data_IF_102841975263
#
_entry.id   IF_102841975263
#
_cell.length_a   1.000
_cell.length_b   1.000
_cell.length_c   1.000
_cell.angle_alpha   90.00
_cell.angle_beta   90.00
_cell.angle_gamma   90.00
#
_symmetry.space_group_name_H-M   'P 1'
#
loop_
_entity.id
_entity.type
_entity.pdbx_description
1 polymer ?
#
# COMPACT_ATOMS: atom_id res chain seq x y z
N UNK A 1 -16.00 -5.17 -3.16
CA UNK A 1 -15.96 -3.56 -2.56
C UNK A 1 -17.36 -2.64 -2.64
N UNK A 2 -17.52 -2.24 -3.41
CA UNK A 2 -18.85 -1.09 -3.35
C UNK A 2 -20.11 -1.43 -2.70
N UNK A 3 -20.01 -2.64 -2.34
CA UNK A 3 -21.27 -3.47 -2.06
C UNK A 3 -21.32 -3.22 -0.49
N UNK A 4 -20.02 -3.99 -0.11
CA UNK A 4 -19.50 -3.76 1.66
C UNK A 4 -19.20 -2.37 2.22
N UNK A 5 -18.66 -1.22 1.49
CA UNK A 5 -18.67 0.08 1.79
C UNK A 5 -19.65 0.79 1.75
N UNK A 6 -20.91 0.38 0.89
CA UNK A 6 -22.37 0.98 1.07
C UNK A 6 -23.34 -0.05 2.00
N UNK A 7 -22.57 -1.25 2.23
CA UNK A 7 -23.24 -1.43 4.01
C UNK A 7 -22.79 -0.77 5.29
N UNK A 8 -20.95 -0.65 5.45
CA UNK A 8 -20.41 0.21 6.51
C UNK A 8 -21.23 1.28 6.47
N UNK A 9 -21.57 2.09 5.38
CA UNK A 9 -21.88 3.37 5.55
C UNK A 9 -23.90 3.50 6.24
N UNK A 10 -24.39 2.74 5.25
CA UNK A 10 -25.69 2.48 5.78
C UNK A 10 -25.70 1.92 7.17
N UNK A 11 -24.75 1.10 7.73
CA UNK A 11 -24.72 0.67 8.93
C UNK A 11 -24.72 1.42 10.13
N UNK A 12 -23.47 2.49 9.68
CA UNK A 12 -23.65 3.82 10.96
C UNK A 12 -24.67 4.72 10.24
N UNK A 13 -25.92 4.88 9.76
CA UNK A 13 -26.64 6.16 9.36
C UNK A 13 -27.71 4.70 10.58
N UNK A 14 -28.17 3.91 10.38
CA UNK A 14 -29.07 2.96 11.28
C UNK A 14 -28.60 3.27 12.56
N UNK A 15 -27.30 3.51 12.83
CA UNK A 15 -26.96 3.26 14.19
C UNK A 15 -26.84 4.86 15.06
N UNK A 16 -27.11 5.77 13.87
CA UNK A 16 -26.75 7.14 14.59
C UNK A 16 -28.15 7.61 14.35
N UNK A 17 -29.33 7.06 13.38
CA UNK A 17 -30.41 7.95 12.90
C UNK A 17 -31.61 7.41 13.14
N UNK A 18 -31.73 5.69 13.04
CA UNK A 18 -32.94 5.13 13.40
C UNK A 18 -33.61 5.06 15.04
N UNK A 19 -34.65 5.72 15.14
CA UNK A 19 -36.13 5.47 16.18
C UNK A 19 -35.70 4.47 16.79
N UNK A 20 -35.30 3.52 16.85
CA UNK A 20 -35.09 2.49 17.00
C UNK A 20 -33.38 1.63 16.93
N UNK A 21 -32.84 2.23 17.85
CA UNK A 21 -31.09 2.24 17.08
C UNK A 21 -30.94 0.80 17.65
N UNK A 22 -30.22 0.19 16.83
CA UNK A 22 -29.74 -1.45 16.96
C UNK A 22 -28.40 -1.73 18.38
N UNK A 23 -28.52 -2.36 19.44
CA UNK A 23 -27.81 -2.64 20.67
C UNK A 23 -26.31 -2.64 20.04
N UNK A 24 -25.59 -1.25 20.63
CA UNK A 24 -23.78 -1.05 20.31
C UNK A 24 -23.25 -2.54 19.99
N UNK A 25 -23.38 -3.44 21.16
CA UNK A 25 -22.80 -4.48 20.62
C UNK A 25 -23.08 -5.48 19.67
N UNK A 26 -24.83 -5.68 19.25
CA UNK A 26 -24.74 -5.98 17.79
C UNK A 26 -23.91 -4.95 16.39
N UNK A 27 -24.03 -3.78 16.72
CA UNK A 27 -22.95 -2.54 15.59
C UNK A 27 -22.22 -3.27 15.86
N UNK A 28 -21.61 -3.12 16.72
CA UNK A 28 -19.75 -3.12 16.50
C UNK A 28 -19.51 -4.73 16.01
N UNK A 29 -20.20 -5.32 16.30
CA UNK A 29 -19.76 -7.20 15.50
C UNK A 29 -20.22 -7.13 14.07
N UNK A 30 -21.79 -6.22 13.67
CA UNK A 30 -21.61 -6.20 12.09
C UNK A 30 -20.72 -5.62 11.48
N UNK A 31 -20.25 -4.23 12.20
CA UNK A 31 -19.35 -3.17 11.59
C UNK A 31 -17.76 -4.15 11.47
N UNK A 32 -17.69 -5.08 12.47
CA UNK A 32 -16.18 -5.93 12.53
C UNK A 32 -16.66 -6.87 11.41
N UNK A 33 -17.67 -7.61 11.20
CA UNK A 33 -17.65 -8.56 10.21
C UNK A 33 -17.61 -8.12 8.50
N UNK A 34 -18.40 -6.49 8.87
CA UNK A 34 -18.18 -6.12 7.14
C UNK A 34 -16.46 -5.64 6.93
N UNK A 35 -15.79 -4.91 7.49
CA UNK A 35 -14.36 -4.94 7.82
C UNK A 35 -13.90 -6.00 7.05
N UNK A 36 -14.08 -7.46 7.70
CA UNK A 36 -13.01 -8.05 8.00
C UNK A 36 -13.24 -9.34 6.63
N UNK A 37 -15.38 -8.75 6.06
CA UNK A 37 -15.37 -9.20 4.64
C UNK A 37 -14.41 -8.53 3.25
N UNK A 38 -14.00 -6.99 4.13
CA UNK A 38 -13.63 -5.81 3.26
C UNK A 38 -12.05 -6.31 2.74
N UNK A 39 -11.58 -6.70 3.76
CA UNK A 39 -10.34 -7.25 3.75
C UNK A 39 -9.90 -8.51 3.26
N UNK A 40 -10.71 -9.30 3.45
CA UNK A 40 -10.71 -10.63 2.53
C UNK A 40 -11.03 -10.08 1.29
N UNK A 41 -11.46 -9.59 0.70
CA UNK A 41 -11.82 -9.47 -0.30
C UNK A 41 -10.14 -8.96 -0.79
N UNK A 42 -10.05 -7.73 -0.48
CA UNK A 42 -8.59 -6.45 -0.74
C UNK A 42 -7.58 -7.84 -0.92
N UNK A 43 -7.15 -8.72 -0.15
CA UNK A 43 -6.35 -9.59 0.09
C UNK A 43 -6.53 -10.93 -1.18
N UNK A 44 -7.73 -11.22 -1.29
CA UNK A 44 -8.06 -12.08 -2.70
C UNK A 44 -7.68 -11.35 -3.96
N UNK A 45 -7.68 -10.05 -4.33
CA UNK A 45 -7.77 -9.25 -5.14
C UNK A 45 -6.13 -9.46 -5.17
N UNK A 46 -5.45 -8.43 -4.47
CA UNK A 46 -4.23 -8.88 -3.92
C UNK A 46 -3.61 -10.18 -4.64
N UNK A 47 -3.96 -10.97 -4.34
CA UNK A 47 -3.52 -13.02 -4.61
C UNK A 47 -3.48 -12.61 -6.16
N UNK A 48 -5.00 -12.76 -6.64
CA UNK A 48 -5.16 -12.97 -7.57
C UNK A 48 -4.62 -11.64 -8.42
N UNK A 49 -4.13 -10.45 -8.53
CA UNK A 49 -3.60 -9.75 -9.34
C UNK A 49 -2.02 -10.53 -9.36
N UNK A 50 -1.61 -11.13 -8.00
CA UNK A 50 0.32 -11.69 -8.04
C UNK A 50 0.06 -13.08 -8.86
N UNK A 51 -1.21 -13.53 -8.89
CA UNK A 51 -1.28 -15.28 -9.89
C UNK A 51 -1.82 -14.71 -11.22
N UNK A 52 -2.38 -13.69 -11.12
CA UNK A 52 -2.46 -13.35 -13.29
C UNK A 52 -1.28 -12.57 -13.33
N UNK A 53 -0.59 -12.20 -12.82
CA UNK A 53 0.82 -11.23 -12.60
C UNK A 53 2.04 -12.79 -13.56
N UNK A 54 1.17 -14.01 -12.98
CA UNK A 54 2.44 -15.21 -12.99
C UNK A 54 1.86 -15.62 -14.33
N UNK A 55 0.68 -15.51 -14.95
CA UNK A 55 0.02 -16.30 -16.29
C UNK A 55 -0.29 -15.36 -17.43
N UNK A 56 -0.17 -13.99 -17.33
CA UNK A 56 -0.58 -13.39 -18.89
C UNK A 56 1.05 -13.28 -19.64
N UNK A 57 0.86 -13.05 -20.85
CA UNK A 57 1.84 -12.77 -21.61
C UNK A 57 2.12 -11.27 -21.25
N UNK A 58 3.66 -11.90 -20.92
CA UNK A 58 4.39 -10.47 -20.05
C UNK A 58 4.84 -9.72 -21.22
N UNK A 59 3.93 -8.10 -21.37
CA UNK A 59 5.08 -7.63 -22.33
C UNK A 59 6.36 -7.50 -21.07
N UNK A 60 7.23 -6.87 -22.39
CA UNK A 60 8.29 -6.77 -21.43
C UNK A 60 8.51 -5.49 -20.89
N UNK A 61 7.87 -4.48 -20.82
CA UNK A 61 7.73 -3.26 -19.34
C UNK A 61 7.48 -4.56 -18.44
N UNK A 62 6.44 -5.22 -18.31
CA UNK A 62 5.49 -6.04 -16.98
C UNK A 62 6.95 -6.36 -17.00
N UNK A 63 7.86 -7.72 -17.59
CA UNK A 63 9.02 -7.97 -17.10
C UNK A 63 10.22 -7.44 -16.36
N UNK A 64 10.53 -5.97 -17.18
CA UNK A 64 11.45 -5.11 -16.47
C UNK A 64 11.26 -4.78 -15.23
N UNK A 65 9.64 -4.16 -14.95
CA UNK A 65 9.04 -3.91 -14.16
C UNK A 65 9.31 -4.82 -12.70
N UNK A 66 9.11 -6.25 -13.11
CA UNK A 66 9.32 -7.34 -12.02
C UNK A 66 10.35 -7.87 -11.77
N UNK A 67 11.41 -7.74 -12.74
CA UNK A 67 12.95 -7.65 -12.98
C UNK A 67 13.40 -6.96 -11.62
N UNK A 68 13.02 -5.55 -11.50
CA UNK A 68 13.39 -4.56 -11.20
C UNK A 68 12.75 -4.95 -10.01
N UNK A 69 11.54 -5.23 -9.31
CA UNK A 69 11.10 -5.33 -8.20
C UNK A 69 12.01 -6.54 -7.40
N UNK A 70 12.09 -7.59 -7.91
CA UNK A 70 12.66 -8.67 -7.09
C UNK A 70 13.95 -8.59 -7.22
N UNK A 71 14.20 -7.44 -7.83
CA UNK A 71 16.11 -7.61 -7.52
C UNK A 71 16.26 -6.02 -6.27
N UNK A 72 15.14 -5.43 -6.08
CA UNK A 72 15.12 -4.58 -5.31
C UNK A 72 14.63 -4.95 -3.52
N UNK A 73 13.50 -6.58 -3.71
CA UNK A 73 13.42 -6.88 -2.84
C UNK A 73 15.05 -7.99 -2.26
N UNK A 74 15.80 -8.21 -3.00
CA UNK A 74 16.96 -9.14 -2.54
C UNK A 74 17.69 -8.03 -2.28
N UNK A 75 17.73 -6.58 -2.91
CA UNK A 75 18.63 -5.77 -2.41
C UNK A 75 18.30 -5.11 -0.64
N UNK A 76 16.99 -5.12 -0.30
CA UNK A 76 16.83 -4.52 0.76
C UNK A 76 16.97 -5.35 1.75
N UNK A 77 16.94 -7.07 1.27
CA UNK A 77 16.95 -7.79 2.39
C UNK A 77 18.46 -7.83 2.95
N UNK A 78 20.03 -6.83 2.22
CA UNK A 78 20.73 -7.10 2.57
C UNK A 78 21.10 -5.89 3.16
N UNK A 79 22.16 -5.88 4.54
CA UNK A 79 21.93 -4.92 5.52
C UNK A 79 22.86 -3.58 4.94
N UNK A 80 23.58 -3.55 3.75
CA UNK A 80 23.66 -2.74 3.38
C UNK A 80 23.28 -2.92 1.23
N UNK A 81 22.94 -1.38 1.14
CA UNK A 81 22.16 -1.51 0.01
C UNK A 81 23.47 -0.31 -0.94
N UNK A 82 23.98 -0.80 -1.63
CA UNK A 82 24.90 0.19 -3.11
C UNK A 82 23.85 0.68 -3.76
N UNK A 83 23.05 1.94 -3.86
CA UNK A 83 22.48 3.17 -4.68
C UNK A 83 23.21 2.67 -5.65
N UNK A 84 24.44 3.01 -6.04
CA UNK A 84 25.16 2.90 -7.59
C UNK A 84 24.98 1.68 -8.14
N UNK A 85 25.40 0.17 -7.66
CA UNK A 85 25.17 -0.78 -8.04
C UNK A 85 23.72 -1.50 -8.24
N UNK A 86 22.93 -1.02 -7.58
CA UNK A 86 21.53 -0.97 -7.81
C UNK A 86 20.95 -0.01 -9.07
N UNK A 87 21.32 0.60 -8.82
CA UNK A 87 20.62 1.81 -10.07
C UNK A 87 21.63 0.64 -11.82
N UNK A 88 22.63 0.76 -11.35
CA UNK A 88 23.41 -0.41 -12.96
C UNK A 88 22.08 -1.57 -13.30
N UNK A 89 22.37 -2.29 -12.43
CA UNK A 89 21.49 -3.71 -11.71
C UNK A 89 19.68 -3.43 -12.64
N UNK A 90 19.35 -2.37 -11.76
CA UNK A 90 17.80 -1.93 -12.22
C UNK A 90 17.39 -0.93 -13.18
N UNK A 91 18.36 0.03 -13.56
CA UNK A 91 17.87 1.24 -14.22
C UNK A 91 17.54 2.02 -13.50
N UNK A 92 17.41 3.56 -13.92
CA UNK A 92 16.73 4.36 -13.06
C UNK A 92 15.35 4.91 -13.44
N UNK A 93 14.68 4.47 -14.96
CA UNK A 93 13.33 4.35 -14.64
C UNK A 93 12.44 3.60 -13.80
N UNK A 94 12.81 2.30 -13.60
CA UNK A 94 12.11 1.33 -13.08
C UNK A 94 12.56 1.21 -11.51
N UNK A 95 13.96 2.40 -10.62
CA UNK A 95 13.59 2.52 -9.73
C UNK A 95 13.20 3.81 -9.36
N UNK A 96 12.95 4.54 -10.21
CA UNK A 96 11.98 6.01 -10.57
C UNK A 96 10.43 5.74 -10.08
N UNK A 97 10.28 4.67 -10.89
CA UNK A 97 8.74 3.97 -10.86
C UNK A 97 7.95 3.30 -9.45
N UNK A 98 9.23 2.08 -8.87
CA UNK A 98 9.11 2.21 -7.78
C UNK A 98 8.91 2.86 -6.68
N UNK A 99 9.86 3.94 -6.90
CA UNK A 99 9.96 4.81 -5.22
C UNK A 99 8.57 5.34 -5.56
N UNK A 100 8.02 5.99 -6.64
CA UNK A 100 6.75 6.57 -7.04
C UNK A 100 5.57 5.48 -6.15
N UNK A 101 5.44 4.22 -6.33
CA UNK A 101 4.90 2.91 -6.23
C UNK A 101 4.65 3.18 -4.50
N UNK A 102 5.89 3.51 -4.20
CA UNK A 102 5.89 3.87 -2.31
C UNK A 102 5.56 4.49 -1.60
N UNK A 103 6.59 5.99 -2.07
CA UNK A 103 6.39 6.84 -0.91
C UNK A 103 5.17 8.14 -2.06
N UNK A 104 4.69 8.47 -0.81
CA UNK A 104 3.15 9.42 -1.20
C UNK A 104 3.71 11.06 -0.94
N UNK A 105 4.57 11.19 -0.31
CA UNK A 105 5.14 12.64 0.17
C UNK A 105 6.62 12.73 0.44
N UNK A 106 7.41 13.70 -0.17
CA UNK A 106 8.70 13.72 0.64
C UNK A 106 8.85 15.40 1.29
N UNK A 107 9.01 15.80 2.26
CA UNK A 107 8.94 16.91 2.58
C UNK A 107 10.54 16.92 2.85
N UNK A 108 11.49 18.98 2.45
CA UNK A 108 12.73 18.41 2.44
C UNK A 108 13.02 20.56 2.81
N UNK A 109 13.76 20.35 4.53
CA UNK A 109 14.41 22.15 4.60
C UNK A 109 15.88 21.92 4.31
N UNK A 110 16.23 23.02 4.47
CA UNK A 110 17.38 23.39 3.56
C UNK A 110 18.85 22.05 3.50
N UNK A 111 17.82 21.79 2.27
CA UNK A 111 18.38 20.52 1.63
C UNK A 111 18.31 19.36 2.10
N UNK A 112 18.02 19.14 3.33
CA UNK A 112 17.89 17.71 4.23
C UNK A 112 16.75 17.37 3.92
N UNK A 113 16.22 15.92 3.86
CA UNK A 113 14.65 15.16 4.16
C UNK A 113 14.13 15.35 5.36
N UNK A 114 13.45 16.29 5.81
CA UNK A 114 12.71 16.15 6.99
C UNK A 114 11.11 15.27 7.41
N UNK A 115 11.20 14.77 6.43
CA UNK A 115 9.77 13.85 6.57
C UNK A 115 9.04 12.81 5.32
N UNK A 116 8.98 11.92 4.94
CA UNK A 116 8.52 11.11 4.09
C UNK A 116 7.40 10.37 4.45
N UNK A 117 6.36 10.44 3.65
CA UNK A 117 5.02 9.86 3.73
C UNK A 117 4.79 8.78 2.86
N UNK A 118 4.80 7.37 2.93
CA UNK A 118 4.40 6.01 2.19
C UNK A 118 3.06 6.52 1.55
N UNK A 119 2.69 5.73 0.70
CA UNK A 119 1.46 5.10 0.36
C UNK A 119 0.37 4.61 1.42
N UNK A 120 1.10 3.68 1.87
CA UNK A 120 0.00 3.20 3.52
C UNK A 120 -0.50 3.75 4.85
N UNK A 121 0.15 5.21 4.30
CA UNK A 121 -0.04 6.40 5.34
C UNK A 121 0.95 6.28 6.77
N UNK A 122 1.76 5.70 6.33
CA UNK A 122 2.86 5.87 7.52
C UNK A 122 3.88 6.91 7.16
N UNK A 123 4.69 7.83 8.39
CA UNK A 123 5.04 8.55 8.17
C UNK A 123 6.30 8.81 9.09
N UNK A 124 7.51 8.76 8.65
CA UNK A 124 9.21 9.43 9.12
C UNK A 124 9.38 10.30 9.20
N UNK A 125 9.85 10.81 10.47
CA UNK A 125 10.52 12.18 10.39
C UNK A 125 12.11 12.17 10.44
N UNK A 126 13.00 12.99 10.35
CA UNK A 126 14.65 12.92 10.31
C UNK A 126 14.61 14.17 10.99
N UNK A 127 15.95 13.37 12.17
CA UNK A 127 16.09 14.73 12.97
C UNK A 127 17.32 14.76 12.62
N UNK A 128 18.03 15.75 12.52
CA UNK A 128 19.96 16.32 12.53
C UNK A 128 20.31 16.82 13.77
N UNK A 129 20.96 16.63 14.06
CA UNK A 129 21.93 17.18 15.22
C UNK A 129 22.67 18.43 14.26
N UNK A 130 22.45 19.22 14.83
CA UNK A 130 22.88 20.81 15.01
C UNK A 130 24.56 20.66 14.27
#
# INVERSE_FOLDING_TARGET
MRKQERALSRLDELFLFADSPMPQKDYLLKKQQISDKIASCQQLLHRLEQKSLFTSTLSDEQFVFRASSLLLQKALRERRIDVQQLTADVGHPALKDFILSVIESIVSKDGKVIELTFRNGMTHSFRYDA
#
